data_IF_078144817586
#
_entry.id   IF_078144817586
#
_cell.length_a   1.000
_cell.length_b   1.000
_cell.length_c   1.000
_cell.angle_alpha   90.00
_cell.angle_beta   90.00
_cell.angle_gamma   90.00
#
_symmetry.space_group_name_H-M   'P 1'
#
loop_
_entity.id
_entity.type
_entity.pdbx_description
1 polymer ?
#
# COMPACT_ATOMS: atom_id res chain seq x y z
N UNK A 1 4.06 -1.93 2.85
CA UNK A 1 2.41 -2.26 3.12
C UNK A 1 1.93 -2.95 2.11
N UNK A 2 0.64 -4.01 1.90
CA UNK A 2 -0.05 -4.06 1.42
C UNK A 2 -1.85 -3.82 1.02
N UNK A 3 -2.46 -3.13 0.75
CA UNK A 3 -3.55 -2.51 0.34
C UNK A 3 -4.73 -2.98 -1.02
N UNK A 4 -6.01 -2.40 -0.58
CA UNK A 4 -6.50 -2.81 -1.96
C UNK A 4 -6.09 -1.63 -3.08
N UNK A 5 -6.28 -2.22 -4.38
CA UNK A 5 -6.10 -1.11 -5.63
C UNK A 5 -6.64 0.16 -5.42
N UNK A 6 -7.91 -0.12 -4.79
CA UNK A 6 -8.47 1.67 -5.29
C UNK A 6 -8.18 2.05 -3.78
N UNK A 7 -7.02 2.00 -2.79
CA UNK A 7 -6.99 2.87 -1.62
C UNK A 7 -5.58 3.23 -2.30
N UNK A 8 -4.85 2.98 -3.07
CA UNK A 8 -3.15 3.08 -3.50
C UNK A 8 -2.77 4.37 -3.81
N UNK A 9 -4.13 5.19 -4.21
CA UNK A 9 -3.72 7.05 -4.76
C UNK A 9 -3.85 7.73 -3.54
N UNK A 10 -5.03 7.53 -2.44
CA UNK A 10 -5.47 8.00 -1.24
C UNK A 10 -4.12 7.71 -0.26
N UNK A 11 -3.16 6.76 -0.19
CA UNK A 11 -2.11 6.26 0.83
C UNK A 11 -1.36 6.59 0.34
N UNK A 12 -0.98 7.11 -0.80
CA UNK A 12 0.20 7.75 -1.53
C UNK A 12 0.16 8.69 -1.15
N UNK A 13 -0.94 9.96 -1.64
CA UNK A 13 -0.71 11.00 -0.90
C UNK A 13 -0.97 11.11 0.24
N UNK A 14 -1.39 10.79 1.09
CA UNK A 14 -1.44 10.59 2.88
C UNK A 14 0.27 10.72 3.39
N UNK A 15 1.43 9.65 2.55
CA UNK A 15 2.15 9.40 3.09
C UNK A 15 3.11 10.55 2.48
N UNK A 16 2.69 11.55 1.48
CA UNK A 16 3.64 12.46 0.33
C UNK A 16 3.22 13.06 1.68
N UNK A 17 2.23 13.69 1.63
CA UNK A 17 1.74 14.66 3.12
C UNK A 17 2.74 15.14 3.77
N UNK A 18 2.75 13.68 4.87
CA UNK A 18 3.59 13.50 6.35
C UNK A 18 5.10 13.86 6.00
N UNK A 19 5.57 13.14 4.60
CA UNK A 19 7.08 12.84 4.48
C UNK A 19 7.93 13.96 4.13
N UNK A 20 6.95 14.83 3.05
CA UNK A 20 7.89 15.73 1.87
C UNK A 20 8.31 16.92 3.27
N UNK A 21 9.58 17.15 2.77
CA UNK A 21 10.02 18.25 3.37
C UNK A 21 10.62 19.85 2.34
N UNK A 22 10.79 19.12 1.61
CA UNK A 22 11.38 20.05 0.35
C UNK A 22 12.39 20.19 -0.07
N UNK A 23 13.17 18.94 0.97
CA UNK A 23 14.71 18.72 0.78
C UNK A 23 14.91 17.55 -0.56
N UNK A 24 16.23 17.29 -0.52
CA UNK A 24 16.76 15.99 -1.29
C UNK A 24 17.16 15.22 -0.61
N UNK A 25 16.24 14.31 -0.68
CA UNK A 25 15.93 12.98 0.22
C UNK A 25 14.94 12.43 0.88
N UNK A 26 13.91 13.06 0.47
CA UNK A 26 12.70 13.10 1.21
C UNK A 26 12.43 11.62 0.59
N UNK A 27 12.56 10.94 -0.35
CA UNK A 27 12.59 9.56 -0.58
C UNK A 27 11.64 8.91 -1.29
N UNK A 28 11.86 7.73 -1.57
CA UNK A 28 10.94 6.87 -2.87
C UNK A 28 9.37 6.23 -2.80
N UNK A 29 8.41 6.44 -2.70
CA UNK A 29 7.10 5.18 -2.66
C UNK A 29 7.65 4.32 -4.03
N UNK A 30 7.44 3.07 -4.14
CA UNK A 30 7.17 1.84 -5.07
C UNK A 30 6.20 1.45 -4.76
N UNK A 31 5.38 0.95 -5.61
CA UNK A 31 4.22 0.33 -5.75
C UNK A 31 4.55 -0.68 -6.97
N UNK A 32 4.25 -1.85 -6.03
CA UNK A 32 4.31 -3.31 -7.04
C UNK A 32 3.38 -4.25 -6.73
N UNK A 33 2.73 -4.60 -7.71
CA UNK A 33 1.64 -5.43 -7.63
C UNK A 33 1.92 -6.53 -6.94
N UNK A 34 0.82 -7.25 -6.58
CA UNK A 34 0.65 -8.18 -5.68
C UNK A 34 -0.46 -9.07 -6.61
N UNK A 35 -0.18 -10.31 -6.82
CA UNK A 35 -0.69 -11.36 -7.57
C UNK A 35 -2.21 -11.74 -7.10
N UNK A 36 -1.84 -12.38 -5.29
CA UNK A 36 -2.53 -12.84 -4.82
C UNK A 36 -2.27 -12.77 -3.44
N UNK A 37 -3.08 -12.86 -2.54
CA UNK A 37 -2.62 -12.48 -0.66
C UNK A 37 -3.69 -14.18 -0.10
N UNK A 38 -3.08 -14.34 0.42
CA UNK A 38 -3.60 -15.70 1.09
C UNK A 38 -3.64 -15.61 2.69
N UNK A 39 -5.03 -15.72 3.53
CA UNK A 39 -4.78 -15.28 5.19
C UNK A 39 -4.92 -16.89 5.47
N UNK A 40 -3.51 -17.29 6.11
CA UNK A 40 -3.36 -18.79 6.86
C UNK A 40 -4.76 -19.17 7.74
N UNK A 41 -5.10 -18.45 7.99
CA UNK A 41 -5.77 -18.69 9.71
C UNK A 41 -7.66 -19.10 9.00
N UNK A 42 -8.07 -18.23 8.02
CA UNK A 42 -9.31 -18.09 7.27
C UNK A 42 -9.30 -18.86 5.87
N UNK A 43 -8.50 -18.98 5.19
CA UNK A 43 -8.40 -19.47 4.18
C UNK A 43 -9.01 -18.78 3.35
N UNK A 44 -9.19 -17.38 3.66
CA UNK A 44 -9.60 -15.73 2.40
C UNK A 44 -8.04 -16.25 1.81
N UNK A 45 -8.53 -15.25 0.53
CA UNK A 45 -8.20 -14.91 -0.59
C UNK A 45 -8.45 -13.76 -1.36
N UNK A 46 -7.25 -12.77 -1.95
CA UNK A 46 -7.58 -11.37 -2.72
C UNK A 46 -7.79 -10.54 -2.03
N UNK A 47 -8.40 -9.58 -2.28
CA UNK A 47 -8.82 -8.59 -1.30
C UNK A 47 -9.30 -8.71 -0.15
N UNK A 48 -10.12 -10.27 -0.21
CA UNK A 48 -10.75 -10.41 1.33
C UNK A 48 -9.42 -10.89 2.42
N UNK A 49 -8.32 -11.01 2.26
CA UNK A 49 -7.55 -11.64 2.96
C UNK A 49 -6.83 -10.44 3.17
N UNK A 50 -7.10 -9.57 2.87
CA UNK A 50 -6.38 -8.00 3.40
C UNK A 50 -7.13 -7.12 4.61
N UNK A 51 -8.24 -7.41 4.85
CA UNK A 51 -9.34 -6.74 5.83
C UNK A 51 -8.78 -6.86 6.96
#
# INVERSE_FOLDING_TARGET
MVIKDSAVDLVCDTIIGVSRRDETGDGKIFISPIKDVIRVRKEERGEDAIW
#
